data_IF_108453762733
#
_entry.id   IF_108453762733
#
_cell.length_a   1.000
_cell.length_b   1.000
_cell.length_c   1.000
_cell.angle_alpha   90.00
_cell.angle_beta   90.00
_cell.angle_gamma   90.00
#
_symmetry.space_group_name_H-M   'P 1'
#
loop_
_entity.id
_entity.type
_entity.pdbx_description
1 polymer ?
#
# COMPACT_ATOMS: atom_id res chain seq x y z
N UNK A 1 13.59 -13.97 8.61
CA UNK A 1 11.79 -14.54 7.94
C UNK A 1 11.09 -15.29 6.49
N UNK A 2 12.10 -15.86 5.99
CA UNK A 2 12.55 -16.25 4.55
C UNK A 2 12.17 -17.63 4.12
N UNK A 3 12.06 -18.78 4.91
CA UNK A 3 11.85 -19.77 4.17
C UNK A 3 10.00 -20.62 4.32
N UNK A 4 9.67 -19.65 4.82
CA UNK A 4 8.11 -20.25 4.75
C UNK A 4 7.20 -19.37 3.27
N UNK A 5 8.03 -18.80 2.79
CA UNK A 5 6.91 -18.03 1.29
C UNK A 5 7.93 -18.93 0.40
N UNK A 6 8.68 -19.59 0.21
CA UNK A 6 9.29 -20.70 -0.61
C UNK A 6 8.23 -22.01 -0.97
N UNK A 7 7.90 -22.74 0.14
CA UNK A 7 6.84 -23.61 -0.36
C UNK A 7 5.71 -23.81 -0.43
N UNK A 8 5.01 -22.59 -0.64
CA UNK A 8 3.84 -21.77 -0.98
C UNK A 8 3.55 -21.32 -2.39
N UNK A 9 4.88 -21.19 -2.53
CA UNK A 9 5.12 -20.67 -4.53
C UNK A 9 4.92 -22.58 -4.64
N UNK A 10 5.28 -23.43 -4.80
CA UNK A 10 5.57 -24.69 -5.28
C UNK A 10 3.98 -25.21 -5.64
N UNK A 11 2.91 -24.79 -4.53
CA UNK A 11 1.77 -25.75 -4.39
C UNK A 11 0.51 -25.19 -5.25
N UNK A 12 0.68 -24.29 -5.65
CA UNK A 12 -0.12 -23.10 -6.58
C UNK A 12 0.53 -22.99 -8.31
N UNK A 13 1.20 -23.50 -8.45
CA UNK A 13 1.88 -23.58 -10.18
C UNK A 13 1.09 -24.64 -11.07
N UNK A 14 0.48 -25.61 -10.60
CA UNK A 14 0.45 -26.65 -11.52
C UNK A 14 -1.08 -26.95 -11.20
N UNK A 15 -2.07 -26.07 -11.24
CA UNK A 15 -3.20 -26.51 -11.90
C UNK A 15 -3.67 -26.60 -13.12
N UNK A 16 -3.22 -27.77 -13.86
CA UNK A 16 -3.83 -28.10 -15.48
C UNK A 16 -4.31 -27.97 -15.60
N UNK A 17 -5.20 -27.03 -16.35
CA UNK A 17 -6.63 -26.64 -16.42
C UNK A 17 -6.84 -27.85 -18.10
N UNK A 18 -5.92 -28.00 -18.44
CA UNK A 18 -6.26 -29.28 -20.47
C UNK A 18 -7.13 -30.09 -19.58
N UNK A 19 -7.21 -30.93 -18.56
CA UNK A 19 -7.94 -32.19 -18.06
C UNK A 19 -9.44 -31.72 -18.60
N UNK A 20 -10.00 -30.40 -17.91
CA UNK A 20 -10.88 -29.80 -17.88
C UNK A 20 -11.69 -29.46 -19.14
N UNK A 21 -11.16 -28.90 -20.33
CA UNK A 21 -11.37 -28.87 -21.59
C UNK A 21 -11.44 -30.10 -22.06
N UNK A 22 -10.96 -31.16 -21.78
CA UNK A 22 -10.97 -32.35 -22.64
C UNK A 22 -12.30 -33.13 -22.35
N UNK A 23 -12.61 -32.89 -21.15
CA UNK A 23 -14.21 -33.60 -20.77
C UNK A 23 -15.09 -33.30 -21.04
N UNK A 24 -15.14 -31.59 -21.98
CA UNK A 24 -16.35 -31.35 -22.34
C UNK A 24 -16.60 -31.31 -23.89
N UNK A 25 -15.84 -32.09 -24.61
CA UNK A 25 -16.05 -32.65 -25.86
C UNK A 25 -16.18 -34.04 -26.60
N UNK A 26 -15.64 -35.22 -25.86
CA UNK A 26 -15.88 -36.40 -26.52
C UNK A 26 -17.43 -36.94 -25.28
N UNK A 27 -18.53 -36.39 -26.39
CA UNK A 27 -19.84 -37.40 -26.16
C UNK A 27 -19.50 -37.98 -27.35
N UNK A 28 -19.37 -39.48 -27.24
CA UNK A 28 -19.38 -40.67 -28.12
C UNK A 28 -18.96 -42.01 -27.82
N UNK A 29 -20.80 -42.62 -27.53
CA UNK A 29 -20.26 -44.15 -27.06
C UNK A 29 -19.90 -44.95 -26.01
N UNK A 30 -20.41 -44.78 -24.78
CA UNK A 30 -20.29 -46.16 -23.90
C UNK A 30 -21.33 -46.16 -22.99
N UNK A 31 -21.80 -47.45 -22.71
CA UNK A 31 -22.61 -47.65 -21.67
C UNK A 31 -23.20 -47.33 -20.49
N UNK A 32 -24.03 -47.04 -19.34
CA UNK A 32 -24.06 -46.16 -18.37
C UNK A 32 -23.31 -47.41 -16.69
N UNK A 33 -22.35 -47.07 -16.34
CA UNK A 33 -21.80 -47.30 -15.38
C UNK A 33 -22.86 -46.35 -14.29
N UNK A 34 -23.27 -47.22 -13.03
CA UNK A 34 -24.48 -45.66 -12.43
C UNK A 34 -23.68 -45.48 -11.29
N UNK A 35 -22.97 -43.72 -11.51
CA UNK A 35 -22.94 -43.23 -10.70
C UNK A 35 -23.76 -42.77 -10.05
N UNK A 36 -23.43 -43.28 -8.33
CA UNK A 36 -24.92 -42.60 -7.90
C UNK A 36 -24.69 -40.97 -7.88
N UNK A 37 -26.00 -40.99 -8.07
CA UNK A 37 -26.28 -38.92 -8.31
C UNK A 37 -25.70 -38.48 -6.77
N UNK A 38 -24.94 -37.75 -7.27
CA UNK A 38 -24.44 -36.54 -5.91
C UNK A 38 -25.32 -35.84 -5.93
N UNK A 39 -26.32 -35.54 -4.53
CA UNK A 39 -26.76 -34.56 -4.64
C UNK A 39 -26.49 -33.41 -4.83
N UNK A 40 -26.41 -32.35 -6.29
CA UNK A 40 -25.73 -31.51 -6.66
C UNK A 40 -26.37 -30.47 -6.41
N UNK A 41 -27.58 -30.08 -5.20
CA UNK A 41 -28.03 -28.95 -4.87
C UNK A 41 -27.38 -28.37 -3.15
N UNK A 42 -27.27 -29.45 -2.43
CA UNK A 42 -26.82 -29.04 -1.68
C UNK A 42 -25.09 -29.04 -1.10
N UNK A 43 -24.21 -29.79 -2.27
CA UNK A 43 -22.93 -29.21 -2.33
C UNK A 43 -22.23 -28.04 -3.12
N UNK A 44 -23.82 -27.49 -3.71
CA UNK A 44 -23.51 -26.53 -4.66
C UNK A 44 -23.61 -25.15 -4.02
N UNK A 45 -24.39 -25.51 -2.88
CA UNK A 45 -24.97 -24.01 -2.34
C UNK A 45 -23.88 -24.43 -0.84
N UNK A 46 -23.05 -25.56 -0.54
CA UNK A 46 -21.98 -25.62 0.57
C UNK A 46 -21.00 -24.58 0.17
N UNK A 47 -20.58 -24.91 -0.97
CA UNK A 47 -19.63 -24.10 -1.75
C UNK A 47 -19.84 -23.08 -1.75
N UNK A 48 -20.40 -22.46 -2.05
CA UNK A 48 -20.92 -21.56 -2.11
C UNK A 48 -20.75 -20.42 -1.01
N UNK A 49 -21.62 -21.40 -0.30
CA UNK A 49 -21.27 -20.57 1.27
C UNK A 49 -19.83 -20.63 2.14
N UNK A 50 -19.19 -21.55 1.49
CA UNK A 50 -17.78 -21.65 1.88
C UNK A 50 -17.13 -20.51 0.87
N UNK A 51 -17.00 -20.12 -0.20
CA UNK A 51 -16.61 -19.00 -1.12
C UNK A 51 -16.88 -17.66 -0.65
N UNK A 52 -17.96 -16.99 -0.49
CA UNK A 52 -18.80 -16.15 0.71
C UNK A 52 -18.15 -16.40 2.15
N UNK A 53 -17.95 -17.21 2.52
CA UNK A 53 -17.15 -16.57 4.10
C UNK A 53 -15.66 -16.71 3.84
N UNK A 54 -14.88 -17.31 2.95
CA UNK A 54 -13.81 -17.35 2.56
C UNK A 54 -13.51 -15.42 1.81
N UNK A 55 -14.76 -15.17 1.09
CA UNK A 55 -14.25 -13.96 0.56
C UNK A 55 -14.09 -12.71 1.18
N UNK A 56 -15.11 -13.22 2.50
CA UNK A 56 -15.17 -12.38 3.30
C UNK A 56 -14.09 -11.91 4.71
N UNK A 57 -13.76 -13.38 4.75
CA UNK A 57 -12.65 -13.35 5.88
C UNK A 57 -11.13 -12.89 5.04
N UNK A 58 -10.87 -12.67 3.85
CA UNK A 58 -10.03 -12.06 3.13
C UNK A 58 -10.20 -10.59 2.70
N UNK A 59 -11.31 -10.09 2.50
CA UNK A 59 -11.66 -8.73 2.92
C UNK A 59 -11.64 -8.28 4.04
N UNK A 60 -11.93 -8.97 5.36
CA UNK A 60 -11.94 -8.90 6.67
C UNK A 60 -10.18 -8.54 7.42
N UNK A 61 -9.48 -9.40 6.25
CA UNK A 61 -8.30 -9.54 7.32
C UNK A 61 -7.57 -8.42 5.80
N UNK A 62 -8.25 -8.06 4.68
CA UNK A 62 -7.29 -6.95 4.03
C UNK A 62 -7.03 -6.07 4.60
N UNK A 63 -8.57 -5.42 5.08
CA UNK A 63 -9.30 -4.32 6.23
C UNK A 63 -8.26 -4.35 7.57
N UNK A 64 -8.15 -5.96 8.33
CA UNK A 64 -7.34 -5.77 9.26
C UNK A 64 -5.55 -5.88 9.03
N UNK A 65 -5.46 -6.14 7.78
CA UNK A 65 -4.08 -6.10 7.57
C UNK A 65 -3.86 -4.53 7.27
N UNK A 66 -4.38 -3.87 6.64
CA UNK A 66 -4.15 -2.54 6.00
C UNK A 66 -4.04 -1.11 7.60
N UNK A 67 -5.17 -2.05 8.40
CA UNK A 67 -5.30 -1.62 10.21
C UNK A 67 -3.68 -2.02 11.03
N UNK A 68 -3.19 -3.56 10.65
CA UNK A 68 -2.40 -4.18 11.18
C UNK A 68 -0.91 -4.32 10.43
N UNK A 69 -0.91 -3.80 9.46
CA UNK A 69 0.75 -3.60 8.49
C UNK A 69 1.36 -2.53 9.41
N UNK A 70 1.41 -2.29 10.45
CA UNK A 70 2.89 -1.67 11.03
C UNK A 70 2.99 -0.23 10.69
N UNK A 71 2.30 0.51 10.03
CA UNK A 71 3.09 2.03 9.34
C UNK A 71 1.88 2.88 9.96
N UNK A 72 2.17 3.76 11.05
CA UNK A 72 1.15 5.16 10.96
C UNK A 72 1.06 5.43 9.47
N UNK A 73 0.21 5.72 9.15
CA UNK A 73 -0.17 6.82 7.81
C UNK A 73 -0.87 7.65 7.85
N UNK A 74 -0.44 8.60 7.55
CA UNK A 74 -0.73 9.68 7.28
C UNK A 74 -0.81 10.88 6.04
N UNK A 75 -1.83 10.75 5.35
CA UNK A 75 -2.61 11.60 4.11
C UNK A 75 -2.64 12.96 4.10
N UNK A 76 -2.02 13.75 3.64
CA UNK A 76 -2.20 15.86 3.46
C UNK A 76 -2.65 15.69 2.36
N UNK A 77 -3.74 16.89 2.03
CA UNK A 77 -3.84 17.59 0.87
C UNK A 77 -2.62 19.22 1.21
N UNK A 78 -1.91 19.05 0.21
CA UNK A 78 -0.75 20.43 0.53
C UNK A 78 -1.49 21.10 -1.34
N UNK A 79 -1.43 22.37 -0.93
CA UNK A 79 -2.03 23.21 -1.93
C UNK A 79 -0.84 24.03 -2.42
N UNK A 80 -0.90 24.75 -3.63
CA UNK A 80 0.25 25.58 -3.78
C UNK A 80 -0.17 26.80 -3.71
N UNK A 81 0.55 28.11 -3.44
CA UNK A 81 1.58 28.04 -2.95
C UNK A 81 2.27 27.57 -1.37
N UNK A 82 2.78 26.34 -1.54
CA UNK A 82 3.57 25.41 -0.27
C UNK A 82 4.62 25.12 -0.37
N UNK A 83 5.61 25.54 1.10
CA UNK A 83 7.70 25.23 0.78
C UNK A 83 7.31 23.79 0.65
N UNK A 84 6.25 23.17 1.17
CA UNK A 84 6.81 21.08 1.04
C UNK A 84 7.03 21.18 -0.20
N UNK A 85 5.70 21.47 -1.12
CA UNK A 85 5.85 21.03 -2.45
C UNK A 85 6.80 21.61 -3.24
N UNK A 86 7.53 22.84 -3.17
CA UNK A 86 9.04 23.40 -3.87
C UNK A 86 9.72 22.75 -3.43
N UNK A 87 10.48 22.19 -1.96
CA UNK A 87 11.41 21.59 -0.94
C UNK A 87 11.52 20.43 -1.62
N UNK A 88 10.33 19.75 -1.54
CA UNK A 88 10.26 18.09 -1.49
C UNK A 88 10.33 17.76 -3.10
N UNK A 89 10.03 18.67 -4.07
CA UNK A 89 10.27 17.99 -5.30
C UNK A 89 11.48 18.94 -6.30
N UNK A 90 12.04 19.81 -5.48
CA UNK A 90 13.37 20.11 -5.72
C UNK A 90 14.66 18.82 -5.53
N UNK A 91 14.45 18.91 -3.91
CA UNK A 91 15.12 17.10 -3.81
C UNK A 91 14.90 16.32 -4.36
N UNK A 92 13.77 15.61 -4.96
CA UNK A 92 13.60 14.40 -5.44
C UNK A 92 13.94 14.14 -6.91
N UNK A 93 13.49 15.79 -7.57
CA UNK A 93 13.74 15.78 -8.84
C UNK A 93 15.86 16.25 -9.17
N UNK A 94 16.24 16.64 -7.89
CA UNK A 94 17.93 16.45 -7.67
C UNK A 94 18.14 15.05 -7.87
N UNK A 95 17.79 14.09 -6.81
CA UNK A 95 17.93 12.70 -6.55
C UNK A 95 17.24 11.73 -8.14
N UNK A 96 16.32 12.46 -9.09
CA UNK A 96 15.87 11.68 -9.89
C UNK A 96 16.95 11.75 -11.34
N UNK A 97 17.43 13.34 -11.44
CA UNK A 97 18.45 13.55 -12.29
C UNK A 97 19.56 12.84 -12.11
N UNK A 98 20.39 12.31 -10.89
CA UNK A 98 21.54 12.13 -10.57
C UNK A 98 21.34 11.12 -10.92
N UNK A 99 20.13 9.58 -10.44
CA UNK A 99 19.68 8.42 -10.83
C UNK A 99 19.95 8.34 -12.86
N UNK A 100 19.72 9.09 -13.16
CA UNK A 100 19.79 9.04 -14.67
C UNK A 100 20.61 9.57 -15.53
N UNK A 101 21.67 10.34 -14.58
CA UNK A 101 22.62 10.13 -15.01
C UNK A 101 23.92 9.13 -14.83
N UNK A 102 23.93 8.66 -13.71
CA UNK A 102 24.01 7.46 -13.24
C UNK A 102 23.68 6.14 -14.09
N UNK A 103 22.94 5.73 -14.73
CA UNK A 103 22.68 5.05 -15.79
C UNK A 103 22.52 5.51 -17.04
N UNK A 104 22.52 6.28 -17.85
CA UNK A 104 23.36 7.20 -18.96
C UNK A 104 24.69 6.72 -19.33
N UNK A 105 25.25 7.24 -18.06
CA UNK A 105 26.98 7.03 -17.69
C UNK A 105 27.55 5.87 -17.09
N UNK A 106 27.05 5.09 -16.63
CA UNK A 106 27.55 3.89 -16.39
C UNK A 106 27.89 4.31 -14.72
N UNK A 107 27.57 5.30 -14.15
CA UNK A 107 27.94 5.84 -13.11
C UNK A 107 27.36 4.86 -11.50
N UNK A 108 28.24 4.93 -10.39
CA UNK A 108 27.22 5.16 -9.30
C UNK A 108 25.78 4.93 -9.32
N UNK A 109 24.52 4.37 -8.76
CA UNK A 109 23.46 4.97 -8.40
C UNK A 109 23.58 6.27 -7.15
N UNK A 110 23.02 7.12 -7.44
CA UNK A 110 22.47 7.38 -5.60
C UNK A 110 22.09 6.72 -4.51
N UNK A 111 22.64 7.18 -3.52
CA UNK A 111 22.82 5.94 -2.03
C UNK A 111 21.50 6.05 -1.68
N UNK A 112 20.96 5.18 -1.38
CA UNK A 112 19.35 4.94 -0.48
C UNK A 112 18.20 4.88 -1.43
N UNK A 113 17.28 5.24 -0.78
CA UNK A 113 15.93 5.18 -1.94
C UNK A 113 15.25 6.58 -1.83
N UNK A 114 14.38 7.03 -3.12
CA UNK A 114 14.23 8.42 -3.07
C UNK A 114 13.34 8.69 -1.85
N UNK A 115 12.56 8.41 -1.19
CA UNK A 115 11.58 8.21 0.03
C UNK A 115 12.46 9.04 1.59
N UNK A 116 13.63 8.57 1.53
CA UNK A 116 14.26 9.09 2.48
C UNK A 116 14.62 10.66 2.12
N UNK A 117 14.91 10.68 0.74
CA UNK A 117 15.44 12.24 0.59
C UNK A 117 14.23 13.39 0.30
N UNK A 118 12.85 12.79 0.30
CA UNK A 118 12.01 13.17 0.31
C UNK A 118 11.47 13.43 1.75
N UNK A 119 11.92 12.59 2.58
CA UNK A 119 11.60 12.62 4.29
C UNK A 119 12.55 13.90 4.73
N UNK A 120 13.54 14.04 4.02
CA UNK A 120 14.81 14.95 4.84
C UNK A 120 14.12 16.23 4.79
N UNK A 121 14.26 16.17 3.29
CA UNK A 121 13.75 18.14 2.72
C UNK A 121 12.06 18.12 3.33
N UNK A 122 11.17 17.35 3.58
CA UNK A 122 10.17 17.51 4.73
C UNK A 122 10.61 17.84 6.27
N UNK A 123 11.16 17.30 6.59
CA UNK A 123 11.55 17.76 8.27
C UNK A 123 12.43 18.57 8.11
N UNK A 124 13.26 19.03 7.37
CA UNK A 124 13.49 20.52 7.66
C UNK A 124 12.86 21.47 7.13
N UNK A 125 11.77 21.47 6.23
CA UNK A 125 10.69 22.55 5.98
C UNK A 125 9.02 22.20 7.45
N UNK A 126 9.72 20.85 8.22
CA UNK A 126 8.43 20.89 9.51
C UNK A 126 9.51 22.02 10.63
N UNK A 127 9.92 22.06 10.77
CA UNK A 127 11.14 22.40 11.62
C UNK A 127 11.01 24.21 11.70
N UNK A 128 10.88 24.61 10.09
CA UNK A 128 11.29 25.87 10.62
C UNK A 128 10.07 26.85 10.67
N UNK A 129 8.76 25.50 10.44
CA UNK A 129 7.43 26.61 11.43
C UNK A 129 7.39 27.09 12.34
N UNK A 130 7.14 28.54 12.58
CA UNK A 130 7.03 29.29 13.69
C UNK A 130 6.46 28.69 14.63
N UNK A 131 5.28 28.37 13.83
CA UNK A 131 3.77 27.70 14.56
C UNK A 131 4.18 26.13 15.60
N UNK A 132 5.39 26.06 15.02
CA UNK A 132 5.05 24.45 15.53
C UNK A 132 6.06 24.43 16.88
N UNK A 133 5.54 23.55 18.20
CA UNK A 133 5.82 23.69 19.23
C UNK A 133 7.36 22.96 19.72
N UNK A 134 7.96 23.55 20.87
CA UNK A 134 9.41 23.27 20.91
C UNK A 134 10.04 21.90 21.51
N UNK A 135 8.88 20.86 21.73
CA UNK A 135 8.25 19.87 22.21
C UNK A 135 8.98 19.18 20.57
N UNK A 136 8.08 19.35 19.61
CA UNK A 136 8.23 18.90 18.46
C UNK A 136 9.01 19.14 17.56
N UNK A 137 9.60 20.51 17.60
CA UNK A 137 10.71 20.80 17.21
C UNK A 137 12.40 19.76 17.49
N UNK A 138 12.31 19.48 18.69
CA UNK A 138 13.35 18.96 19.52
C UNK A 138 13.45 17.21 19.29
N UNK A 139 11.87 16.93 19.06
CA UNK A 139 11.65 15.24 18.42
C UNK A 139 12.11 15.04 16.84
N UNK A 140 11.49 15.93 16.20
CA UNK A 140 12.49 16.32 14.70
C UNK A 140 14.14 16.66 14.62
N UNK A 141 14.45 17.48 15.30
CA UNK A 141 15.83 17.62 15.43
C UNK A 141 16.85 16.51 16.23
N UNK A 142 16.36 15.73 17.01
CA UNK A 142 16.73 14.75 17.48
C UNK A 142 16.95 13.80 16.53
N UNK A 143 15.58 13.15 15.64
CA UNK A 143 15.78 12.19 14.86
C UNK A 143 16.94 12.70 13.50
N UNK A 144 16.59 14.08 13.00
CA UNK A 144 17.80 14.67 11.77
C UNK A 144 19.27 14.18 12.48
N UNK A 145 19.50 14.41 13.52
CA UNK A 145 20.72 14.14 14.29
C UNK A 145 21.12 12.70 14.43
N UNK A 146 20.15 12.00 14.58
CA UNK A 146 20.53 10.70 14.48
C UNK A 146 20.67 9.76 13.57
N UNK A 147 19.82 10.42 12.08
CA UNK A 147 20.23 9.70 10.71
C UNK A 147 20.80 9.95 10.19
N UNK A 148 21.81 9.78 10.20
CA UNK A 148 23.36 9.98 9.74
C UNK A 148 23.00 9.53 7.91
N UNK A 149 22.46 8.51 7.34
CA UNK A 149 22.78 8.22 6.05
C UNK A 149 21.10 7.88 5.64
N UNK A 150 20.70 8.24 4.44
CA UNK A 150 19.51 7.73 3.98
C UNK A 150 19.18 6.15 4.18
N UNK A 151 19.73 5.18 4.06
CA UNK A 151 19.54 4.04 4.58
C UNK A 151 18.74 3.95 5.85
N UNK A 152 19.41 4.35 7.03
CA UNK A 152 18.97 4.64 8.11
C UNK A 152 17.08 5.12 8.32
N UNK A 153 17.25 6.20 6.95
CA UNK A 153 15.92 6.86 7.47
C UNK A 153 15.13 5.81 6.44
N UNK A 154 14.98 4.71 5.79
CA UNK A 154 14.49 3.88 5.23
C UNK A 154 14.01 2.71 6.10
N UNK A 155 14.65 2.70 7.28
CA UNK A 155 14.78 1.53 8.23
C UNK A 155 13.53 2.26 9.09
N UNK A 156 13.42 3.29 8.88
CA UNK A 156 12.39 4.41 9.83
C UNK A 156 11.23 4.63 9.01
N UNK A 157 11.57 5.49 7.86
CA UNK A 157 10.60 5.97 7.18
C UNK A 157 10.41 5.15 5.86
N UNK A 158 9.01 4.16 5.87
CA UNK A 158 8.77 3.27 4.51
C UNK A 158 7.87 4.17 3.63
N UNK A 159 7.22 5.34 4.01
CA UNK A 159 6.89 5.99 2.20
C UNK A 159 6.82 7.39 2.81
N UNK A 160 7.46 8.79 1.77
CA UNK A 160 7.45 9.91 2.12
C UNK A 160 7.34 10.61 0.35
N UNK A 161 5.91 10.85 0.56
CA UNK A 161 6.16 11.06 -1.45
C UNK A 161 4.79 11.48 -1.82
N UNK A 162 5.23 12.54 -2.26
CA UNK A 162 4.21 13.74 -2.82
C UNK A 162 3.70 12.95 -4.10
N UNK A 163 2.47 13.08 -4.52
CA UNK A 163 1.44 12.79 -5.57
C UNK A 163 0.54 14.03 -6.06
N UNK A 164 0.49 14.32 -7.63
CA UNK A 164 -0.75 15.56 -7.51
C UNK A 164 -1.84 14.57 -7.64
N UNK A 165 -2.83 15.68 -6.91
CA UNK A 165 -4.15 15.49 -6.72
C UNK A 165 -4.75 15.78 -8.15
N UNK A 166 -5.71 15.78 -8.22
CA UNK A 166 -7.24 15.70 -9.62
C UNK A 166 -7.30 17.35 -9.54
N UNK A 167 -7.73 18.36 -8.37
CA UNK A 167 -7.41 19.37 -8.62
C UNK A 167 -6.04 19.92 -8.76
N UNK A 168 -6.37 20.52 -10.02
CA UNK A 168 -5.18 22.26 -10.25
C UNK A 168 -4.86 22.44 -9.06
N UNK A 169 -3.29 22.01 -9.14
CA UNK A 169 -2.39 22.95 -7.67
C UNK A 169 -2.49 22.40 -6.45
N UNK A 170 -2.99 20.99 -6.49
CA UNK A 170 -3.09 20.44 -5.36
C UNK A 170 -2.05 19.01 -5.44
N UNK A 171 -1.40 18.40 -4.32
CA UNK A 171 -0.75 17.57 -3.89
C UNK A 171 -1.16 16.96 -2.83
N UNK A 172 -0.92 15.30 -2.72
CA UNK A 172 -1.28 14.65 -1.94
C UNK A 172 0.24 14.21 -1.31
N UNK A 173 0.20 14.33 -0.09
CA UNK A 173 1.68 14.08 0.72
C UNK A 173 0.82 12.53 1.54
N UNK A 174 2.07 11.69 1.08
CA UNK A 174 1.87 10.29 2.09
C UNK A 174 2.93 10.25 3.09
N UNK A 175 2.64 9.70 3.99
CA UNK A 175 3.67 9.81 5.23
C UNK A 175 3.49 8.52 5.66
N UNK A 176 4.41 7.33 6.14
CA UNK A 176 4.23 6.48 6.43
C UNK A 176 5.30 5.80 7.32
N UNK A 177 5.67 5.76 8.58
CA UNK A 177 6.60 5.35 9.49
C UNK A 177 6.89 4.16 10.65
N UNK A 178 7.34 3.08 11.17
CA UNK A 178 7.08 2.53 11.74
C UNK A 178 6.90 2.82 13.29
N UNK A 179 5.46 2.04 14.09
CA UNK A 179 5.17 1.72 14.95
C UNK A 179 6.05 2.58 16.12
N UNK A 180 7.28 2.32 16.00
CA UNK A 180 7.78 2.89 17.71
C UNK A 180 8.49 4.18 17.28
N UNK A 181 8.30 4.54 15.72
CA UNK A 181 8.59 6.11 16.00
C UNK A 181 6.99 6.89 14.83
N UNK A 182 5.59 6.70 15.77
CA UNK A 182 4.63 7.22 15.57
C UNK A 182 4.90 9.01 16.45
N UNK A 183 5.42 8.76 17.17
CA UNK A 183 5.48 10.07 18.35
C UNK A 183 6.39 11.44 16.97
N UNK A 184 7.46 10.45 16.33
CA UNK A 184 8.33 11.11 15.35
C UNK A 184 7.14 11.61 14.21
N UNK A 185 6.48 10.96 13.63
CA UNK A 185 5.53 11.31 12.76
C UNK A 185 4.11 12.24 13.09
N UNK A 186 3.68 12.28 14.43
CA UNK A 186 2.75 13.29 14.71
C UNK A 186 3.43 14.38 15.07
N UNK A 187 5.10 14.67 15.41
CA UNK A 187 5.79 15.93 15.21
C UNK A 187 5.80 16.75 13.77
N UNK A 188 6.21 15.56 13.52
CA UNK A 188 5.92 16.22 11.73
C UNK A 188 4.90 16.75 11.03
N UNK A 189 4.10 15.76 11.27
CA UNK A 189 2.30 15.90 10.96
C UNK A 189 1.92 17.95 11.72
N UNK A 190 2.15 17.86 12.82
CA UNK A 190 2.47 19.13 13.19
C UNK A 190 2.86 20.38 12.64
N UNK A 191 3.84 19.94 11.83
CA UNK A 191 4.65 20.72 11.26
C UNK A 191 4.66 21.15 9.70
N UNK A 192 3.61 19.98 9.34
CA UNK A 192 2.95 19.79 7.84
C UNK A 192 1.80 20.72 8.07
N UNK A 193 1.05 20.77 9.34
CA UNK A 193 -0.38 21.25 9.56
C UNK A 193 0.01 22.98 9.28
N UNK A 194 1.25 22.91 10.20
CA UNK A 194 1.37 24.17 10.21
C UNK A 194 1.64 25.34 9.04
N UNK A 195 2.04 24.39 7.90
CA UNK A 195 2.33 24.60 6.70
C UNK A 195 0.59 25.45 6.12
N UNK A 196 -0.47 25.02 6.65
CA UNK A 196 -1.81 25.23 5.92
C UNK A 196 -1.94 23.82 5.37
N UNK A 197 -1.29 22.73 4.89
CA UNK A 197 -1.70 21.45 4.56
C UNK A 197 -2.85 20.94 5.39
N UNK A 198 -3.97 20.28 4.67
CA UNK A 198 -5.23 19.79 4.91
C UNK A 198 -5.03 17.96 5.37
N UNK A 199 -4.52 17.64 6.64
CA UNK A 199 -5.18 16.56 7.03
C UNK A 199 -6.21 15.71 6.59
N UNK A 200 -6.30 14.85 5.41
CA UNK A 200 -6.87 13.69 5.53
C UNK A 200 -6.77 12.42 6.11
N UNK A 201 -8.24 13.00 6.93
CA UNK A 201 -8.82 12.01 8.22
C UNK A 201 -9.98 11.14 7.18
N UNK A 202 -9.43 9.43 7.53
CA UNK A 202 -10.74 8.60 7.07
C UNK A 202 -10.04 7.26 6.79
N UNK A 203 -10.80 6.25 6.34
CA UNK A 203 -10.05 4.97 6.12
C UNK A 203 -9.69 5.24 4.15
N UNK A 204 -8.65 4.67 3.99
CA UNK A 204 -8.21 4.55 3.03
C UNK A 204 -8.47 3.94 1.49
N UNK A 205 -9.21 4.88 0.41
CA UNK A 205 -10.17 4.18 -0.62
C UNK A 205 -9.73 2.62 -0.97
N UNK A 206 -10.83 2.24 -1.05
CA UNK A 206 -10.90 0.61 -1.23
C UNK A 206 -10.06 0.58 -2.92
N UNK A 207 -8.94 -0.26 -2.67
CA UNK A 207 -8.15 -1.23 -3.93
C UNK A 207 -8.74 -1.38 -4.83
N UNK A 208 -7.75 -1.56 -6.34
CA UNK A 208 -8.78 -1.70 -7.20
C UNK A 208 -9.51 -3.12 -6.93
N UNK A 209 -8.19 -4.68 -6.24
CA UNK A 209 -9.01 -5.81 -5.93
C UNK A 209 -9.54 -5.94 -5.29
N UNK A 210 -9.64 -4.57 -3.98
CA UNK A 210 -10.72 -4.61 -2.86
C UNK A 210 -12.21 -4.51 -3.20
N UNK A 211 -12.09 -3.52 -4.65
CA UNK A 211 -13.87 -3.15 -5.02
C UNK A 211 -13.71 -4.45 -6.26
N UNK A 212 -13.03 -5.24 -6.75
CA UNK A 212 -13.18 -6.20 -7.47
C UNK A 212 -14.09 -7.40 -6.65
N UNK A 213 -13.45 -7.38 -5.44
CA UNK A 213 -13.62 -8.73 -4.63
C UNK A 213 -14.90 -8.42 -3.75
N UNK A 214 -15.03 -6.89 -3.68
CA UNK A 214 -16.44 -6.51 -3.08
C UNK A 214 -17.66 -7.05 -4.09
N UNK A 215 -17.30 -6.63 -5.23
CA UNK A 215 -18.35 -6.94 -6.45
C UNK A 215 -18.31 -8.36 -6.63
N UNK A 216 -17.84 -9.52 -6.44
CA UNK A 216 -17.84 -10.69 -6.57
C UNK A 216 -18.91 -10.92 -5.69
N UNK A 217 -18.24 -10.39 -3.89
CA UNK A 217 -18.99 -11.05 -2.88
C UNK A 217 -20.80 -10.53 -3.43
N UNK A 218 -20.60 -9.40 -3.33
CA UNK A 218 -22.28 -8.74 -4.08
C UNK A 218 -22.89 -9.94 -4.73
N UNK A 219 -22.56 -10.02 -6.32
CA UNK A 219 -23.20 -11.23 -6.88
C UNK A 219 -23.06 -12.45 -6.07
N UNK A 220 -21.93 -12.70 -5.57
CA UNK A 220 -22.37 -14.43 -4.57
C UNK A 220 -23.71 -14.41 -3.40
N UNK A 221 -23.84 -12.87 -3.05
CA UNK A 221 -24.88 -12.45 -1.66
C UNK A 221 -26.24 -12.75 -2.85
N UNK A 222 -26.63 -12.02 -3.93
CA UNK A 222 -27.41 -11.64 -4.49
C UNK A 222 -27.82 -13.33 -4.80
N UNK A 223 -26.98 -14.47 -5.78
CA UNK A 223 -27.27 -15.20 -6.08
C UNK A 223 -27.65 -16.35 -4.86
N UNK A 224 -27.24 -15.85 -3.77
CA UNK A 224 -27.15 -16.68 -2.22
C UNK A 224 -28.72 -16.51 -1.72
N UNK A 225 -29.24 -15.72 -2.00
CA UNK A 225 -30.42 -14.96 -1.21
C UNK A 225 -31.75 -15.63 -2.09
N UNK A 226 -31.62 -16.16 -3.46
CA UNK A 226 -32.40 -16.70 -4.06
C UNK A 226 -32.44 -17.89 -3.82
#
# INVERSE_FOLDING_TARGET
VLPFFSELAEEFVHVDVSELRAQANDNGNQPPTKMRALSTGEDAETVRKALLLVSKMTLRQELEIRELQSAVFKTFVVREPNPIISTVRAEVGSYLEKAKMARSSGGSLPEGEVHAYAWAALTQVAVQQETLDGTSKAVIDSHRAAMASPDMIADVVYIAKLKKAFNKGEFKLFLAVSPAHHGLLEAVSAGVLATGAVEKKGQAPASGMSRELQALVDKLTEIASK
#
